data_IF_657975336667
#
_entry.id   IF_657975336667
#
_cell.length_a   1.000
_cell.length_b   1.000
_cell.length_c   1.000
_cell.angle_alpha   90.00
_cell.angle_beta   90.00
_cell.angle_gamma   90.00
#
_symmetry.space_group_name_H-M   'P 1'
#
loop_
_entity.id
_entity.type
_entity.pdbx_description
1 polymer ?
#
# COMPACT_ATOMS: atom_id res chain seq x y z
N UNK A 1 -1.52 -74.34 9.89
CA UNK A 1 -1.30 -73.46 11.20
C UNK A 1 -1.34 -71.82 10.39
N UNK A 2 -2.32 -70.83 11.05
CA UNK A 2 -2.22 -69.70 10.70
C UNK A 2 -0.97 -68.59 11.40
N UNK A 3 -0.04 -68.08 10.96
CA UNK A 3 0.94 -67.45 11.50
C UNK A 3 0.05 -66.33 12.32
N UNK A 4 -0.06 -66.37 13.42
CA UNK A 4 -0.18 -65.55 14.07
C UNK A 4 0.93 -64.49 14.10
N UNK A 5 -0.01 -63.15 14.04
CA UNK A 5 0.39 -62.18 13.77
C UNK A 5 1.49 -61.27 14.74
N UNK A 6 2.52 -60.98 14.61
CA UNK A 6 4.11 -60.18 15.44
C UNK A 6 3.31 -58.84 15.24
N UNK A 7 2.85 -58.36 17.06
CA UNK A 7 2.35 -57.36 17.14
C UNK A 7 3.44 -56.58 18.31
N UNK A 8 4.49 -55.72 17.77
CA UNK A 8 5.35 -54.82 18.93
C UNK A 8 4.88 -53.63 18.57
N UNK A 9 4.63 -53.29 20.11
CA UNK A 9 4.32 -51.79 20.24
C UNK A 9 5.54 -50.98 20.99
N UNK A 10 6.27 -49.87 20.12
CA UNK A 10 7.68 -49.30 20.54
C UNK A 10 7.00 -48.05 21.67
N UNK A 11 8.51 -47.57 22.27
CA UNK A 11 8.62 -46.74 23.01
C UNK A 11 7.28 -45.40 22.92
N UNK A 12 6.78 -44.64 23.73
CA UNK A 12 6.22 -43.65 23.76
C UNK A 12 7.42 -42.34 22.99
N UNK A 13 7.00 -41.63 22.16
CA UNK A 13 7.44 -40.17 22.22
C UNK A 13 7.28 -39.17 22.40
N UNK A 14 8.23 -38.46 22.43
CA UNK A 14 8.02 -36.92 22.90
C UNK A 14 6.57 -36.27 22.95
N UNK A 15 5.21 -36.90 22.14
CA UNK A 15 4.37 -36.56 22.54
C UNK A 15 3.24 -37.65 22.80
N UNK A 16 4.24 -38.95 23.13
CA UNK A 16 3.18 -39.89 23.91
C UNK A 16 2.80 -40.98 23.20
N UNK A 17 3.25 -40.03 21.87
CA UNK A 17 2.48 -41.68 20.54
C UNK A 17 3.49 -42.79 20.49
N UNK A 18 2.88 -44.01 20.72
CA UNK A 18 3.24 -45.12 20.34
C UNK A 18 3.35 -45.86 19.10
N UNK A 19 4.39 -46.34 18.38
CA UNK A 19 4.50 -46.59 17.22
C UNK A 19 4.19 -48.64 16.71
N UNK A 20 2.67 -48.52 16.38
CA UNK A 20 2.24 -49.88 16.36
C UNK A 20 3.15 -50.89 15.20
N UNK A 21 4.12 -51.77 14.69
CA UNK A 21 4.35 -52.88 14.20
C UNK A 21 3.63 -54.14 14.37
N UNK A 22 2.89 -54.28 12.44
CA UNK A 22 2.61 -55.84 12.95
C UNK A 22 3.18 -56.38 11.44
N UNK A 23 3.53 -57.36 11.83
CA UNK A 23 4.55 -58.36 11.10
C UNK A 23 5.66 -57.45 10.59
N UNK A 24 6.23 -57.03 10.56
CA UNK A 24 7.43 -56.31 10.60
C UNK A 24 7.08 -54.49 10.06
N UNK A 25 5.82 -54.38 9.86
CA UNK A 25 5.17 -53.26 8.58
C UNK A 25 4.39 -52.49 9.38
N UNK A 26 4.71 -51.06 9.44
CA UNK A 26 4.31 -49.93 10.46
C UNK A 26 2.85 -50.27 10.35
N UNK A 27 1.88 -50.28 11.15
CA UNK A 27 0.44 -50.20 11.03
C UNK A 27 0.11 -48.86 11.41
N UNK A 28 0.35 -48.38 12.79
CA UNK A 28 0.49 -46.36 12.89
C UNK A 28 1.01 -46.23 14.10
N UNK A 29 0.38 -45.21 14.24
CA UNK A 29 0.91 -44.77 16.14
C UNK A 29 -0.34 -44.54 16.42
N UNK A 30 -0.43 -44.51 17.86
CA UNK A 30 -1.66 -44.75 19.03
C UNK A 30 -0.91 -43.99 20.24
N UNK A 31 -2.13 -43.65 21.26
CA UNK A 31 -1.80 -42.79 22.21
C UNK A 31 -2.59 -43.24 23.32
N UNK A 32 -3.37 -44.37 23.00
CA UNK A 32 -3.92 -44.99 23.91
C UNK A 32 -4.53 -45.90 23.90
N UNK A 33 -4.85 -47.40 24.94
CA UNK A 33 -5.30 -48.59 25.10
C UNK A 33 -6.35 -48.88 23.97
N UNK A 34 -7.63 -47.85 24.17
CA UNK A 34 -8.78 -48.26 23.00
C UNK A 34 -8.48 -48.20 21.84
N UNK A 35 -6.93 -46.91 21.40
CA UNK A 35 -7.05 -46.73 19.79
C UNK A 35 -5.95 -48.03 19.32
N UNK A 36 -5.46 -48.62 20.12
CA UNK A 36 -4.43 -49.71 19.83
C UNK A 36 -5.49 -51.03 19.34
N UNK A 37 -6.58 -50.78 20.14
CA UNK A 37 -7.37 -51.91 20.18
C UNK A 37 -8.36 -52.01 18.46
N UNK A 38 -8.67 -50.71 18.37
CA UNK A 38 -9.46 -50.30 17.16
C UNK A 38 -8.41 -49.69 15.70
N UNK A 39 -7.15 -50.14 16.10
CA UNK A 39 -5.93 -50.16 15.21
C UNK A 39 -5.79 -51.66 14.84
N UNK A 40 -5.67 -52.32 15.74
CA UNK A 40 -5.29 -54.30 15.63
C UNK A 40 -7.02 -54.68 15.56
N UNK A 41 -8.17 -54.38 15.17
CA UNK A 41 -9.36 -54.64 14.86
C UNK A 41 -9.23 -54.43 13.74
N UNK A 42 -8.96 -52.96 13.53
CA UNK A 42 -8.98 -52.73 11.59
C UNK A 42 -7.78 -53.59 10.95
N UNK A 43 -7.22 -54.21 11.41
CA UNK A 43 -5.98 -54.69 10.43
C UNK A 43 -6.26 -56.60 11.18
N UNK A 44 -7.15 -56.89 11.52
CA UNK A 44 -8.04 -57.88 11.31
C UNK A 44 -7.18 -59.13 12.44
N UNK A 45 -6.80 -58.67 13.67
CA UNK A 45 -5.86 -58.96 14.69
C UNK A 45 -7.02 -59.63 15.82
N UNK A 46 -7.21 -60.71 16.18
CA UNK A 46 -8.30 -61.30 16.90
C UNK A 46 -7.91 -60.83 18.34
N UNK A 47 -8.73 -60.46 19.51
CA UNK A 47 -8.41 -59.80 20.48
C UNK A 47 -7.89 -61.08 21.44
N UNK A 48 -7.05 -60.97 22.09
CA UNK A 48 -5.74 -61.55 22.99
C UNK A 48 -4.91 -61.89 23.01
N UNK A 49 -4.05 -61.66 21.51
CA UNK A 49 -2.93 -61.64 21.29
C UNK A 49 -1.90 -60.84 21.95
N UNK A 50 -0.49 -61.37 21.78
CA UNK A 50 0.71 -60.97 23.04
C UNK A 50 1.40 -60.00 22.12
N UNK A 51 1.39 -58.61 23.13
CA UNK A 51 1.88 -57.63 22.55
C UNK A 51 3.09 -57.44 22.79
N UNK A 52 4.30 -57.24 21.60
CA UNK A 52 5.29 -57.32 22.59
C UNK A 52 5.57 -55.44 22.80
N UNK A 53 5.98 -55.25 24.20
CA UNK A 53 5.94 -53.83 24.55
C UNK A 53 7.08 -53.40 24.42
N UNK A 54 8.19 -52.36 23.39
CA UNK A 54 9.21 -51.40 23.53
C UNK A 54 9.24 -50.65 24.87
N UNK A 55 10.31 -50.38 25.06
CA UNK A 55 10.35 -48.92 26.15
C UNK A 55 9.59 -48.63 27.23
N UNK A 56 8.53 -49.56 27.66
CA UNK A 56 7.70 -49.50 28.48
C UNK A 56 6.09 -49.88 28.09
N UNK A 57 5.70 -50.58 29.55
CA UNK A 57 4.51 -51.68 29.90
C UNK A 57 3.36 -51.02 29.18
N UNK A 58 2.33 -51.81 29.38
CA UNK A 58 0.78 -51.98 28.43
C UNK A 58 0.18 -50.36 29.52
N UNK A 59 1.00 -49.64 30.71
CA UNK A 59 0.23 -49.09 31.40
C UNK A 59 1.06 -47.40 31.23
N UNK A 60 1.82 -47.23 30.29
CA UNK A 60 2.52 -46.46 30.07
C UNK A 60 2.04 -45.49 29.06
N UNK A 61 0.95 -44.48 29.44
CA UNK A 61 0.10 -43.83 28.10
C UNK A 61 0.09 -42.21 28.86
N UNK A 62 0.29 -41.44 27.74
CA UNK A 62 -0.01 -39.83 28.00
C UNK A 62 -1.76 -39.99 28.89
N UNK A 63 -1.31 -38.90 30.10
CA UNK A 63 -2.50 -38.79 30.70
C UNK A 63 -3.81 -37.95 30.48
N UNK A 64 -2.90 -37.11 29.36
CA UNK A 64 -4.36 -36.33 29.20
C UNK A 64 -3.96 -35.72 27.55
N UNK A 65 -4.86 -36.28 26.62
CA UNK A 65 -5.24 -35.64 25.20
C UNK A 65 -5.45 -34.16 24.99
N UNK A 66 -5.69 -33.40 26.29
CA UNK A 66 -6.70 -33.00 26.11
C UNK A 66 -5.57 -31.40 25.63
N UNK A 67 -4.35 -30.94 26.47
CA UNK A 67 -3.44 -29.89 26.02
C UNK A 67 -2.88 -30.32 24.65
N UNK A 68 -2.71 -31.19 24.14
CA UNK A 68 -2.16 -31.74 22.85
C UNK A 68 -3.42 -31.61 21.66
N UNK A 69 -4.47 -31.64 22.13
CA UNK A 69 -5.41 -31.19 21.13
C UNK A 69 -5.70 -29.59 20.96
N UNK A 70 -5.37 -29.27 21.99
CA UNK A 70 -5.44 -27.27 22.21
C UNK A 70 -4.23 -26.86 21.65
N UNK A 71 -3.38 -27.24 21.87
CA UNK A 71 -2.06 -26.55 21.20
C UNK A 71 -2.48 -27.04 19.30
N UNK A 72 -2.72 -28.60 19.29
CA UNK A 72 -2.48 -28.62 17.58
C UNK A 72 -3.64 -27.53 16.77
N UNK A 73 -4.66 -27.56 18.08
CA UNK A 73 -6.43 -26.27 17.44
C UNK A 73 -5.94 -24.82 17.44
N UNK A 74 -4.41 -24.87 18.20
CA UNK A 74 -3.74 -22.89 18.28
C UNK A 74 -3.25 -22.89 17.00
N UNK A 75 -2.40 -23.73 16.48
CA UNK A 75 -1.10 -23.96 15.68
C UNK A 75 -2.02 -23.98 14.50
N UNK A 76 -3.04 -24.63 14.33
CA UNK A 76 -4.56 -24.68 12.62
C UNK A 76 -4.34 -23.23 12.75
N UNK A 77 -5.21 -22.72 13.84
CA UNK A 77 -6.30 -21.66 13.54
C UNK A 77 -5.31 -20.38 13.34
N UNK A 78 -3.97 -20.21 13.60
CA UNK A 78 -2.40 -19.54 13.57
C UNK A 78 -2.09 -19.34 12.31
N UNK A 79 -1.86 -20.56 11.74
CA UNK A 79 -1.23 -20.72 10.51
C UNK A 79 -2.38 -20.38 9.66
N UNK A 80 -3.68 -20.60 10.13
CA UNK A 80 -5.15 -20.87 8.80
C UNK A 80 -5.19 -18.88 8.96
N UNK A 81 -5.06 -17.91 9.94
CA UNK A 81 -4.80 -16.48 9.70
C UNK A 81 -4.14 -16.07 9.68
N UNK A 82 -3.05 -16.50 8.98
CA UNK A 82 -1.70 -16.11 8.48
C UNK A 82 -2.08 -15.84 7.17
N UNK A 83 -2.41 -17.55 6.72
CA UNK A 83 -2.57 -17.68 5.15
C UNK A 83 -3.41 -16.80 4.93
N UNK A 84 -5.17 -16.88 5.41
CA UNK A 84 -6.32 -15.97 5.05
C UNK A 84 -5.53 -14.22 5.06
N UNK A 85 -5.00 -13.92 5.99
CA UNK A 85 -4.29 -12.54 5.72
C UNK A 85 -3.38 -11.99 4.02
N UNK A 86 -2.19 -13.62 4.37
CA UNK A 86 -1.38 -13.15 3.10
C UNK A 86 -1.90 -13.41 1.54
N UNK A 87 -3.41 -14.72 1.78
CA UNK A 87 -4.34 -14.63 0.88
C UNK A 87 -5.03 -13.16 0.17
N UNK A 88 -5.16 -12.64 1.36
CA UNK A 88 -6.04 -11.25 0.99
C UNK A 88 -5.20 -10.35 0.16
N UNK A 89 -4.18 -10.44 0.74
CA UNK A 89 -2.70 -9.05 0.52
C UNK A 89 -2.74 -9.95 -1.00
N UNK A 90 -1.93 -10.74 -1.09
CA UNK A 90 -1.69 -11.53 -2.20
C UNK A 90 -2.84 -11.50 -4.17
N UNK A 91 -4.03 -11.50 -3.45
CA UNK A 91 -5.08 -11.65 -4.56
C UNK A 91 -5.06 -10.00 -4.82
N UNK A 92 -5.11 -9.26 -3.72
CA UNK A 92 -5.18 -8.03 -3.92
C UNK A 92 -4.05 -7.20 -5.11
N UNK A 93 -2.80 -7.98 -4.47
CA UNK A 93 -1.92 -7.41 -5.34
C UNK A 93 -1.45 -7.43 -6.59
N UNK A 94 -1.78 -9.15 -6.78
CA UNK A 94 -1.75 -9.42 -7.83
C UNK A 94 -2.50 -9.20 -8.87
N UNK A 95 -3.49 -8.38 -8.62
CA UNK A 95 -4.87 -7.95 -9.80
C UNK A 95 -5.04 -7.06 -9.99
N UNK A 96 -4.73 -5.85 -8.67
CA UNK A 96 -4.58 -4.37 -8.72
C UNK A 96 -3.41 -3.64 -8.63
N UNK A 97 -2.32 -4.32 -8.16
CA UNK A 97 -0.78 -3.59 -8.11
C UNK A 97 -0.70 -2.79 -9.07
N UNK A 98 -0.29 -1.44 -9.07
CA UNK A 98 -0.22 -0.66 -9.99
C UNK A 98 1.12 -0.98 -10.83
N UNK A 99 1.97 -1.47 -9.82
CA UNK A 99 3.79 -1.85 -10.59
C UNK A 99 3.66 -3.44 -10.61
N UNK A 100 4.36 -3.48 -11.89
CA UNK A 100 4.48 -5.24 -11.76
C UNK A 100 5.81 -5.93 -10.79
N UNK A 101 6.58 -5.21 -9.94
CA UNK A 101 6.98 -5.63 -8.83
C UNK A 101 5.93 -5.87 -7.66
N UNK A 102 5.08 -5.02 -7.52
CA UNK A 102 4.18 -5.20 -6.86
C UNK A 102 2.85 -6.55 -7.01
N UNK A 103 3.09 -6.70 -7.96
CA UNK A 103 1.76 -7.86 -8.88
C UNK A 103 2.71 -9.19 -8.31
N UNK A 104 4.20 -9.30 -8.70
CA UNK A 104 4.92 -10.20 -8.66
C UNK A 104 5.03 -10.43 -6.68
N UNK A 105 5.14 -9.42 -6.03
CA UNK A 105 4.91 -9.65 -4.63
C UNK A 105 3.76 -10.21 -4.53
N UNK A 106 2.70 -9.79 -5.00
CA UNK A 106 1.43 -10.54 -4.68
C UNK A 106 1.17 -12.04 -4.96
N UNK A 107 1.74 -11.91 -6.16
CA UNK A 107 1.92 -13.55 -6.06
C UNK A 107 3.02 -14.44 -5.02
N UNK A 108 3.95 -13.97 -5.17
CA UNK A 108 4.72 -14.56 -3.60
C UNK A 108 3.98 -14.79 -2.41
N UNK A 109 3.08 -13.88 -2.21
CA UNK A 109 2.42 -13.74 -1.14
C UNK A 109 1.31 -15.05 -1.26
N UNK A 110 0.76 -15.57 -2.16
CA UNK A 110 -0.33 -16.32 -2.64
C UNK A 110 0.07 -17.87 -2.33
N UNK A 111 2.12 -18.50 -2.64
CA UNK A 111 2.29 -19.13 -2.90
C UNK A 111 2.40 -19.24 -1.46
N UNK A 112 3.07 -18.09 -0.99
CA UNK A 112 3.29 -18.30 0.91
C UNK A 112 1.98 -18.58 1.73
N UNK A 113 0.89 -18.48 1.47
CA UNK A 113 -0.09 -18.74 2.12
C UNK A 113 -0.67 -19.97 1.58
N UNK A 114 -0.74 -20.45 0.39
CA UNK A 114 -1.05 -22.18 -0.13
C UNK A 114 0.26 -23.00 1.04
N UNK A 115 1.49 -22.51 1.20
CA UNK A 115 2.67 -23.06 1.72
C UNK A 115 2.11 -23.30 3.57
N UNK A 116 1.35 -22.68 3.91
CA UNK A 116 0.96 -22.00 5.43
C UNK A 116 -0.46 -22.54 5.54
N UNK A 117 -1.42 -23.01 4.09
CA UNK A 117 -2.57 -24.09 4.13
C UNK A 117 -2.16 -25.23 4.57
N UNK A 118 -1.52 -26.06 3.64
CA UNK A 118 -0.67 -27.02 3.46
C UNK A 118 0.40 -27.49 5.06
N UNK A 119 0.81 -26.39 5.83
CA UNK A 119 1.53 -26.58 7.42
C UNK A 119 0.28 -26.51 8.32
N UNK A 120 -1.02 -25.81 7.44
CA UNK A 120 -1.99 -25.88 8.63
C UNK A 120 -2.96 -27.27 8.55
N UNK A 121 -2.71 -28.13 7.33
CA UNK A 121 -3.05 -29.50 7.37
C UNK A 121 -2.00 -30.72 8.23
N UNK A 122 -0.87 -30.42 8.15
CA UNK A 122 0.18 -31.00 8.91
C UNK A 122 0.16 -30.61 9.91
N UNK A 123 -0.32 -29.62 10.65
CA UNK A 123 -0.49 -29.26 12.04
C UNK A 123 -1.82 -30.17 12.63
N UNK A 124 -2.89 -30.29 11.99
CA UNK A 124 -3.64 -31.35 12.30
C UNK A 124 -3.15 -32.45 12.35
N UNK A 125 -2.10 -33.31 11.55
CA UNK A 125 -1.73 -34.69 11.42
C UNK A 125 -0.87 -34.79 12.29
N UNK A 126 0.24 -33.73 12.62
CA UNK A 126 1.13 -33.57 13.64
C UNK A 126 1.03 -33.80 15.13
N UNK A 127 -0.47 -33.03 15.57
CA UNK A 127 -1.10 -32.95 16.78
C UNK A 127 -1.94 -34.25 16.60
N UNK A 128 -2.82 -35.02 15.81
CA UNK A 128 -3.35 -35.79 16.09
C UNK A 128 -2.56 -37.53 15.95
N UNK A 129 -2.35 -37.67 14.71
CA UNK A 129 -1.50 -39.21 14.62
C UNK A 129 -0.24 -39.25 13.93
N UNK A 130 0.35 -38.01 13.48
CA UNK A 130 1.66 -38.42 12.76
C UNK A 130 1.64 -39.27 11.93
N UNK A 131 0.91 -39.46 10.65
CA UNK A 131 0.67 -40.52 10.23
C UNK A 131 1.63 -39.97 8.65
N UNK A 132 2.02 -38.41 8.19
CA UNK A 132 3.30 -38.14 7.32
C UNK A 132 4.33 -37.73 8.22
N UNK A 133 5.31 -38.29 7.65
CA UNK A 133 7.17 -38.38 7.96
C UNK A 133 7.20 -37.39 8.72
N UNK A 134 7.06 -36.31 7.41
CA UNK A 134 7.45 -34.91 7.15
C UNK A 134 6.39 -33.63 7.84
N UNK A 135 5.28 -34.30 8.56
CA UNK A 135 4.41 -33.37 9.12
C UNK A 135 4.86 -32.07 9.92
N UNK A 136 5.94 -32.43 11.07
CA UNK A 136 6.32 -31.70 12.05
C UNK A 136 7.17 -30.82 10.90
N UNK A 137 8.28 -30.89 9.98
CA UNK A 137 8.77 -30.14 9.47
C UNK A 137 8.07 -28.94 8.62
N UNK A 138 6.99 -29.35 8.42
CA UNK A 138 5.91 -28.77 7.23
C UNK A 138 5.28 -27.59 7.81
N UNK A 139 4.91 -27.80 9.84
CA UNK A 139 4.25 -27.06 10.29
C UNK A 139 5.85 -26.34 10.72
N UNK A 140 6.68 -26.62 10.76
CA UNK A 140 8.26 -25.61 11.50
C UNK A 140 8.22 -24.66 10.22
N UNK A 141 8.51 -24.97 9.45
CA UNK A 141 8.21 -24.28 8.04
C UNK A 141 7.34 -22.96 7.64
N UNK A 142 5.98 -23.43 8.01
CA UNK A 142 4.64 -22.54 8.42
C UNK A 142 5.04 -21.47 9.60
N UNK A 143 5.40 -22.21 10.16
CA UNK A 143 5.85 -21.19 11.82
C UNK A 143 6.65 -19.80 11.66
N UNK A 144 8.03 -20.53 10.90
CA UNK A 144 8.86 -19.79 10.25
C UNK A 144 8.27 -18.72 9.64
N UNK A 145 7.48 -19.18 8.46
CA UNK A 145 7.08 -17.98 7.40
C UNK A 145 6.06 -17.20 8.08
N UNK A 146 5.59 -17.42 9.27
CA UNK A 146 4.55 -17.05 9.62
C UNK A 146 5.14 -16.03 10.34
N UNK A 147 5.81 -16.00 11.21
CA UNK A 147 7.19 -15.12 12.37
C UNK A 147 7.76 -14.04 11.38
N UNK A 148 8.33 -14.41 10.22
CA UNK A 148 8.99 -13.78 9.21
C UNK A 148 8.43 -12.54 8.79
N UNK A 149 7.47 -13.02 8.11
CA UNK A 149 6.21 -12.41 7.79
C UNK A 149 5.67 -11.30 8.52
N UNK A 150 5.00 -11.58 9.47
CA UNK A 150 4.75 -11.16 10.91
C UNK A 150 5.38 -9.77 10.93
N UNK A 151 6.69 -10.54 11.61
CA UNK A 151 7.67 -9.28 12.17
C UNK A 151 8.46 -8.22 11.30
N UNK A 152 8.07 -8.72 9.93
CA UNK A 152 8.39 -7.55 9.28
C UNK A 152 7.49 -6.79 9.07
N UNK A 153 6.45 -7.33 8.87
CA UNK A 153 4.96 -5.98 8.47
C UNK A 153 5.12 -5.33 9.48
N UNK A 154 5.54 -6.40 10.82
CA UNK A 154 5.45 -4.98 12.11
C UNK A 154 6.18 -3.93 12.13
N UNK A 155 7.29 -4.40 12.09
CA UNK A 155 9.03 -3.88 12.09
C UNK A 155 8.22 -2.30 10.79
N UNK A 156 8.15 -2.86 9.69
CA UNK A 156 8.07 -1.57 8.07
C UNK A 156 6.23 -0.73 9.21
N UNK A 157 5.63 -1.27 9.53
CA UNK A 157 4.49 -0.56 10.28
C UNK A 157 4.55 0.58 11.58
N UNK A 158 5.39 0.32 12.58
CA UNK A 158 5.97 0.67 13.44
C UNK A 158 7.13 2.22 12.96
N UNK A 159 7.93 1.54 12.04
CA UNK A 159 9.10 2.42 11.28
C UNK A 159 8.34 3.54 10.85
N UNK A 160 7.00 3.27 10.07
CA UNK A 160 6.15 4.28 9.26
C UNK A 160 5.29 4.73 10.80
N UNK A 161 5.37 4.67 11.48
CA UNK A 161 4.35 5.61 12.73
C UNK A 161 3.19 5.55 12.42
N UNK A 162 2.76 4.73 11.92
CA UNK A 162 1.19 4.15 11.27
C UNK A 162 0.26 3.29 12.04
N UNK A 163 -0.59 4.30 13.08
CA UNK A 163 -0.69 3.14 14.18
C UNK A 163 -2.23 2.78 13.85
N UNK A 164 -2.13 1.77 12.65
CA UNK A 164 -3.63 1.58 12.09
C UNK A 164 -4.09 0.27 12.74
N UNK A 165 -5.86 -0.42 13.00
CA UNK A 165 -6.40 -1.47 12.64
C UNK A 165 -5.20 -2.99 13.00
N UNK A 166 -4.29 -2.88 11.66
CA UNK A 166 -3.63 -3.97 11.24
C UNK A 166 -2.27 -3.96 12.34
N UNK A 167 -2.18 -2.79 13.38
CA UNK A 167 -0.96 -3.09 14.52
C UNK A 167 -1.79 -4.40 15.28
N UNK A 168 -3.28 -4.54 15.52
CA UNK A 168 -3.41 -5.41 16.87
C UNK A 168 -3.62 -6.71 15.95
N UNK A 169 -3.38 -6.70 14.59
CA UNK A 169 -3.41 -8.32 13.89
C UNK A 169 -2.04 -8.46 14.23
N UNK A 170 -0.74 -7.98 13.52
CA UNK A 170 0.63 -8.74 13.10
C UNK A 170 1.37 -8.39 14.79
N UNK A 171 0.93 -7.69 15.92
CA UNK A 171 1.53 -7.88 17.25
C UNK A 171 0.93 -9.41 17.94
N UNK A 172 -0.47 -9.90 17.77
CA UNK A 172 -0.57 -11.11 18.35
C UNK A 172 -0.08 -12.43 17.69
N UNK A 173 -0.42 -12.12 16.16
CA UNK A 173 0.44 -12.89 15.36
C UNK A 173 1.97 -13.23 15.40
N UNK A 174 2.93 -12.23 15.47
CA UNK A 174 3.96 -12.64 16.08
C UNK A 174 4.40 -13.37 17.26
N UNK A 175 3.59 -13.01 17.90
CA UNK A 175 3.36 -13.22 19.62
C UNK A 175 3.27 -14.76 19.57
N UNK A 176 1.98 -14.99 18.87
CA UNK A 176 1.79 -16.66 18.97
C UNK A 176 2.89 -17.31 17.64
N UNK A 177 3.23 -16.53 17.09
CA UNK A 177 4.01 -17.40 15.79
C UNK A 177 5.78 -17.74 16.96
N UNK A 178 6.22 -16.64 17.44
CA UNK A 178 7.33 -17.18 18.70
C UNK A 178 6.71 -18.16 19.54
N UNK A 179 5.53 -18.06 19.84
CA UNK A 179 5.19 -19.38 20.88
C UNK A 179 5.29 -20.69 19.94
N UNK A 180 4.63 -20.58 18.86
CA UNK A 180 4.64 -21.45 18.01
C UNK A 180 6.28 -22.06 17.57
N UNK A 181 6.95 -21.58 16.97
CA UNK A 181 8.08 -22.01 16.99
C UNK A 181 9.20 -22.49 18.49
N UNK A 182 8.59 -22.04 19.64
CA UNK A 182 9.24 -22.37 20.62
C UNK A 182 8.63 -23.66 20.99
N UNK A 183 7.66 -23.95 20.59
CA UNK A 183 6.86 -25.63 21.40
C UNK A 183 7.37 -26.15 20.03
N UNK A 184 7.24 -26.17 18.61
CA UNK A 184 8.20 -26.82 17.56
C UNK A 184 9.37 -27.16 17.69
N UNK A 185 10.43 -26.21 18.54
CA UNK A 185 11.33 -26.84 18.91
C UNK A 185 11.88 -27.75 20.11
N UNK A 186 11.12 -27.10 21.08
CA UNK A 186 11.40 -27.75 21.86
C UNK A 186 10.47 -29.73 21.88
N UNK A 187 9.17 -30.03 20.94
CA UNK A 187 9.00 -31.16 20.31
C UNK A 187 9.80 -31.76 19.28
N UNK A 188 10.78 -31.07 19.02
CA UNK A 188 12.04 -31.51 18.17
C UNK A 188 11.18 -31.92 16.79
N UNK A 189 10.31 -31.37 16.11
CA UNK A 189 9.90 -31.22 15.04
C UNK A 189 10.61 -31.38 13.99
N UNK A 190 12.35 -31.17 13.92
CA UNK A 190 12.78 -31.23 12.70
C UNK A 190 13.61 -32.66 12.60
N UNK A 191 13.21 -33.63 13.39
CA UNK A 191 14.00 -35.01 13.52
C UNK A 191 13.38 -35.29 12.02
N UNK A 192 12.72 -35.39 11.86
CA UNK A 192 12.23 -36.09 10.13
C UNK A 192 13.06 -35.67 9.11
N UNK A 193 13.64 -34.61 9.15
CA UNK A 193 14.44 -33.65 8.18
C UNK A 193 15.94 -34.06 7.89
N UNK A 194 16.02 -34.79 6.91
CA UNK A 194 17.43 -35.45 6.19
C UNK A 194 18.76 -34.00 6.06
N UNK A 195 19.64 -33.82 6.94
CA UNK A 195 20.21 -32.59 6.97
C UNK A 195 19.58 -31.65 7.10
N UNK A 196 19.20 -31.00 8.47
CA UNK A 196 18.15 -29.35 8.22
C UNK A 196 19.21 -28.51 8.26
N UNK A 197 20.22 -28.72 8.53
CA UNK A 197 21.40 -27.33 7.85
C UNK A 197 21.56 -27.06 6.92
N UNK A 198 21.56 -28.18 5.67
CA UNK A 198 21.95 -27.49 4.47
C UNK A 198 20.57 -26.74 3.87
N UNK A 199 19.13 -27.52 4.15
CA UNK A 199 17.98 -26.91 3.88
C UNK A 199 17.99 -25.34 4.56
N UNK A 200 18.42 -25.23 5.47
CA UNK A 200 17.97 -24.15 6.44
C UNK A 200 18.80 -22.57 5.53
N UNK A 201 20.16 -22.97 4.79
CA UNK A 201 20.83 -22.23 4.30
C UNK A 201 20.51 -22.08 3.04
N UNK A 202 20.03 -23.42 2.28
CA UNK A 202 19.13 -23.37 1.00
C UNK A 202 18.07 -22.48 1.06
N UNK A 203 17.62 -22.05 1.86
CA UNK A 203 16.15 -21.50 1.99
C UNK A 203 16.35 -20.37 2.37
N UNK A 204 17.08 -19.86 3.14
CA UNK A 204 17.62 -18.59 4.05
C UNK A 204 18.08 -17.49 3.08
N UNK A 205 18.76 -18.00 2.39
CA UNK A 205 20.20 -17.10 1.35
C UNK A 205 19.06 -16.64 0.13
N UNK A 206 18.09 -18.12 -0.24
CA UNK A 206 16.71 -17.13 -1.67
C UNK A 206 16.35 -16.43 -1.10
N UNK A 207 15.59 -16.45 0.10
CA UNK A 207 14.30 -15.37 0.97
C UNK A 207 15.28 -14.05 1.34
N UNK A 208 16.48 -13.88 1.96
CA UNK A 208 16.94 -12.47 1.99
C UNK A 208 17.17 -12.19 0.77
N UNK A 209 17.60 -12.42 -0.38
CA UNK A 209 17.79 -11.83 -1.76
C UNK A 209 16.78 -11.78 -2.51
N UNK A 210 15.21 -12.38 -1.94
CA UNK A 210 13.95 -12.16 -2.55
C UNK A 210 14.05 -10.78 -1.57
N UNK A 211 13.48 -10.95 -0.37
CA UNK A 211 13.42 -9.55 0.59
C UNK A 211 14.00 -8.26 -0.05
N UNK A 212 15.56 -8.31 0.22
CA UNK A 212 16.31 -7.30 -0.62
C UNK A 212 15.66 -6.76 -1.92
N UNK A 213 15.95 -7.59 -2.99
CA UNK A 213 15.10 -7.24 -4.42
C UNK A 213 14.23 -6.65 -3.97
N UNK A 214 12.88 -6.97 -3.06
CA UNK A 214 11.72 -6.28 -2.70
C UNK A 214 11.85 -5.04 -2.81
N UNK A 215 12.84 -5.11 -1.43
CA UNK A 215 12.86 -3.58 -0.59
C UNK A 215 13.43 -2.45 -1.69
N UNK A 216 14.09 -2.94 -2.46
CA UNK A 216 15.07 -1.92 -3.21
C UNK A 216 13.87 -1.80 -4.52
N UNK A 217 12.88 -3.02 -5.39
CA UNK A 217 11.76 -2.31 -6.52
C UNK A 217 10.79 -1.71 -5.71
N UNK A 218 10.82 -2.34 -4.46
CA UNK A 218 9.51 -1.48 -3.94
C UNK A 218 9.50 -0.35 -3.48
N UNK A 219 10.59 -0.30 -2.81
CA UNK A 219 10.72 1.35 -1.76
C UNK A 219 11.60 1.81 -2.34
N UNK A 220 13.13 1.73 -3.05
CA UNK A 220 14.27 2.94 -3.64
C UNK A 220 14.13 3.06 -4.80
N UNK A 221 13.81 1.87 -5.90
CA UNK A 221 13.46 2.79 -7.32
C UNK A 221 12.21 3.23 -7.05
N UNK A 222 11.08 3.30 -6.89
CA UNK A 222 9.90 4.53 -7.01
C UNK A 222 10.08 5.61 -6.40
N UNK A 223 11.50 5.81 -5.10
CA UNK A 223 11.60 7.04 -4.34
C UNK A 223 12.18 7.90 -4.94
N UNK A 224 13.84 7.14 -5.92
CA UNK A 224 14.70 8.08 -6.14
C UNK A 224 14.18 9.08 -7.64
N UNK A 225 13.08 8.03 -8.36
CA UNK A 225 12.61 8.74 -9.54
C UNK A 225 11.51 9.97 -9.61
N UNK A 226 12.14 11.56 -10.13
CA UNK A 226 10.92 12.41 -9.92
C UNK A 226 10.60 12.69 -11.25
N UNK A 227 9.08 13.18 -10.78
CA UNK A 227 8.61 13.73 -12.30
C UNK A 227 9.25 14.78 -13.06
N UNK A 228 9.41 14.81 -14.15
CA UNK A 228 9.31 15.80 -14.94
C UNK A 228 8.53 16.45 -15.74
N UNK A 229 7.64 17.21 -15.42
CA UNK A 229 6.13 17.94 -16.05
C UNK A 229 6.49 19.92 -16.34
N UNK A 230 6.44 19.79 -16.95
CA UNK A 230 6.78 21.01 -17.70
C UNK A 230 5.79 21.95 -18.28
N UNK A 231 5.25 23.38 -17.42
CA UNK A 231 4.27 23.68 -18.35
C UNK A 231 4.71 25.40 -18.49
N UNK A 232 3.87 25.97 -19.34
CA UNK A 232 4.35 27.09 -19.82
C UNK A 232 2.65 28.25 -20.16
N UNK A 233 3.40 29.59 -20.43
CA UNK A 233 2.13 30.37 -20.95
C UNK A 233 2.62 31.18 -22.26
N UNK A 234 2.04 31.38 -23.12
CA UNK A 234 2.58 31.96 -24.27
C UNK A 234 1.10 33.37 -24.42
N UNK A 235 1.48 34.43 -24.92
CA UNK A 235 0.50 35.54 -25.79
C UNK A 235 0.47 35.10 -26.96
N UNK A 236 -1.24 35.03 -27.56
CA UNK A 236 -1.63 34.95 -28.14
C UNK A 236 -1.88 36.57 -28.72
N UNK A 237 -2.18 36.92 -30.48
CA UNK A 237 -2.43 37.93 -30.89
C UNK A 237 -3.75 38.40 -30.14
N UNK A 238 -3.77 39.79 -29.40
CA UNK A 238 -4.84 40.04 -28.74
C UNK A 238 -5.75 40.87 -29.84
N UNK A 239 -7.72 40.96 -29.18
CA UNK A 239 -8.38 41.58 -30.27
C UNK A 239 -8.83 42.69 -29.76
N UNK A 240 -9.50 43.72 -30.07
CA UNK A 240 -10.32 45.09 -29.20
C UNK A 240 -12.09 44.04 -30.02
N UNK A 241 -12.57 44.84 -29.30
CA UNK A 241 -13.76 44.99 -29.31
C UNK A 241 -14.44 45.83 -30.03
N UNK A 242 -15.51 46.15 -30.68
CA UNK A 242 -16.07 46.85 -31.29
C UNK A 242 -15.75 48.61 -31.01
N UNK A 243 -16.30 48.47 -29.94
CA UNK A 243 -16.43 49.52 -28.95
C UNK A 243 -14.97 50.26 -28.49
N UNK A 244 -14.25 49.31 -28.86
CA UNK A 244 -12.19 49.56 -28.08
C UNK A 244 -12.53 49.47 -26.69
N UNK A 245 -13.14 49.34 -25.74
CA UNK A 245 -13.88 49.54 -24.58
C UNK A 245 -13.13 48.10 -24.01
N UNK A 246 -12.80 47.12 -24.52
CA UNK A 246 -12.59 45.95 -24.01
C UNK A 246 -11.64 45.06 -24.66
N UNK A 247 -10.44 44.73 -24.16
CA UNK A 247 -9.19 43.89 -25.33
C UNK A 247 -9.52 42.72 -24.72
N UNK A 248 -9.73 42.09 -25.57
CA UNK A 248 -9.39 40.10 -25.53
C UNK A 248 -7.77 39.46 -25.68
N UNK A 249 -7.68 39.24 -24.60
CA UNK A 249 -6.04 38.68 -24.51
C UNK A 249 -6.05 36.92 -24.52
N UNK A 250 -5.97 36.40 -25.58
CA UNK A 250 -6.05 35.13 -25.67
C UNK A 250 -4.29 34.71 -24.92
N UNK A 251 -4.52 34.13 -23.96
CA UNK A 251 -3.17 32.86 -23.45
C UNK A 251 -3.36 31.79 -23.96
N UNK A 252 -2.08 31.23 -24.24
CA UNK A 252 -2.22 30.03 -24.77
C UNK A 252 -1.75 29.05 -23.12
N UNK A 253 -2.11 28.39 -23.07
CA UNK A 253 -1.59 27.57 -21.59
C UNK A 253 -1.52 26.09 -21.73
N UNK A 254 -0.07 25.35 -21.63
CA UNK A 254 -0.11 24.14 -21.97
C UNK A 254 0.83 23.36 -20.41
N UNK A 255 0.42 21.83 -20.31
CA UNK A 255 1.33 21.54 -19.36
C UNK A 255 1.88 19.59 -20.38
N UNK A 256 3.47 19.79 -19.94
CA UNK A 256 3.44 18.68 -20.82
C UNK A 256 4.35 17.85 -19.70
N UNK A 257 4.01 16.20 -19.44
CA UNK A 257 4.96 15.06 -19.16
C UNK A 257 5.95 15.00 -20.18
N UNK A 258 7.48 15.74 -19.50
CA UNK A 258 8.58 15.42 -20.28
C UNK A 258 9.10 14.29 -19.77
N UNK A 259 8.76 13.54 -18.76
CA UNK A 259 9.56 12.34 -17.75
C UNK A 259 8.87 11.33 -18.26
N UNK A 260 9.33 9.96 -17.55
CA UNK A 260 8.69 8.62 -17.91
C UNK A 260 7.76 8.59 -16.80
N UNK A 261 7.41 8.96 -15.74
CA UNK A 261 6.88 8.98 -14.37
C UNK A 261 5.09 9.48 -14.83
N UNK A 262 4.02 8.62 -15.01
CA UNK A 262 2.97 9.06 -14.95
C UNK A 262 2.51 9.83 -13.80
N UNK A 263 1.28 11.11 -13.98
CA UNK A 263 1.10 11.93 -12.77
C UNK A 263 -0.44 12.10 -12.92
N UNK A 264 -1.06 12.61 -11.82
CA UNK A 264 -2.60 13.33 -11.57
C UNK A 264 -1.87 14.61 -11.35
N UNK A 265 -2.68 15.51 -12.15
CA UNK A 265 -2.87 17.10 -12.14
C UNK A 265 -3.65 17.09 -10.78
N UNK A 266 -3.16 17.44 -9.86
CA UNK A 266 -4.55 17.36 -8.23
C UNK A 266 -4.42 19.17 -8.61
N UNK A 267 -4.09 20.38 -9.10
CA UNK A 267 -4.66 21.61 -9.43
C UNK A 267 -3.82 22.37 -10.47
N UNK A 268 -4.45 23.26 -10.93
CA UNK A 268 -3.68 24.27 -12.32
C UNK A 268 -4.47 25.68 -11.82
N UNK A 269 -3.37 26.42 -11.71
CA UNK A 269 -3.70 27.94 -11.75
C UNK A 269 -2.27 28.90 -13.11
N UNK A 270 -3.65 29.59 -13.43
CA UNK A 270 -2.38 30.78 -14.18
C UNK A 270 -3.12 32.32 -14.01
N UNK A 271 -1.83 33.14 -13.56
CA UNK A 271 -1.89 34.41 -13.36
C UNK A 271 -1.73 35.23 -14.56
N UNK A 272 -2.51 36.02 -14.67
CA UNK A 272 -2.05 37.15 -15.50
C UNK A 272 -2.29 38.49 -14.35
N UNK A 273 -0.65 39.13 -14.74
CA UNK A 273 -0.28 40.53 -14.01
C UNK A 273 0.23 41.02 -14.80
N UNK A 274 0.27 42.46 -14.36
CA UNK A 274 0.33 44.44 -14.85
C UNK A 274 1.22 44.69 -13.95
N UNK A 275 1.99 45.08 -14.42
CA UNK A 275 3.64 45.44 -13.62
C UNK A 275 3.19 47.13 -14.09
N UNK A 276 3.07 48.04 -12.68
CA UNK A 276 2.66 49.37 -12.82
C UNK A 276 3.87 50.26 -12.46
N UNK A 277 4.24 51.17 -13.29
CA UNK A 277 5.54 52.02 -13.30
C UNK A 277 5.28 52.66 -11.58
N UNK A 278 4.46 52.86 -10.82
CA UNK A 278 4.44 53.50 -9.69
C UNK A 278 4.22 52.89 -8.55
N UNK A 279 4.39 51.15 -8.82
CA UNK A 279 4.19 50.11 -7.45
C UNK A 279 5.62 49.64 -7.31
N UNK A 280 6.45 50.52 -7.33
CA UNK A 280 8.00 49.54 -6.54
C UNK A 280 8.42 48.45 -7.69
N UNK A 281 7.78 48.62 -8.65
CA UNK A 281 7.63 46.60 -9.93
C UNK A 281 6.66 45.54 -9.02
N UNK A 282 5.49 45.52 -7.92
CA UNK A 282 5.13 44.84 -7.67
C UNK A 282 3.74 44.82 -8.82
N UNK A 283 3.71 43.44 -9.46
CA UNK A 283 2.63 43.15 -9.95
C UNK A 283 1.12 43.34 -9.53
N UNK A 284 0.64 43.69 -10.31
CA UNK A 284 -1.01 43.48 -9.68
C UNK A 284 -1.89 42.85 -10.79
N UNK A 285 -2.34 41.72 -9.66
CA UNK A 285 -3.10 40.47 -10.36
C UNK A 285 -4.64 41.48 -11.32
N UNK A 286 -4.14 40.88 -12.74
CA UNK A 286 -5.30 40.91 -13.78
C UNK A 286 -6.57 40.03 -13.33
N UNK A 287 -6.26 39.13 -14.04
CA UNK A 287 -6.64 37.84 -13.89
C UNK A 287 -6.32 36.07 -13.09
N UNK A 288 -6.85 35.54 -12.78
CA UNK A 288 -6.53 34.00 -12.31
C UNK A 288 -7.76 32.86 -12.45
N UNK A 289 -7.04 32.05 -12.73
CA UNK A 289 -8.23 31.06 -13.39
C UNK A 289 -7.56 29.36 -13.06
N UNK A 290 -8.45 28.52 -13.39
CA UNK A 290 -7.55 27.31 -13.07
C UNK A 290 -7.68 27.03 -14.67
N UNK A 291 -6.72 26.05 -14.87
CA UNK A 291 -6.70 26.00 -16.65
C UNK A 291 -7.00 24.36 -17.04
N UNK A 292 -6.48 23.72 -15.88
CA UNK A 292 -6.53 22.53 -16.27
C UNK A 292 -8.15 21.49 -15.47
N UNK A 293 -8.83 20.93 -16.46
CA UNK A 293 -10.50 21.22 -15.48
C UNK A 293 -10.63 19.46 -16.03
N UNK A 294 -11.28 18.13 -15.48
CA UNK A 294 -11.38 18.50 -14.06
C UNK A 294 -10.04 17.90 -13.37
N UNK A 295 -9.67 18.59 -11.92
CA UNK A 295 -8.51 18.64 -11.42
C UNK A 295 -8.17 17.08 -11.06
N UNK A 296 -7.65 16.18 -11.07
CA UNK A 296 -6.99 14.99 -11.05
C UNK A 296 -6.98 14.39 -12.27
N UNK A 297 -6.94 14.51 -13.59
CA UNK A 297 -6.84 14.49 -14.34
C UNK A 297 -4.98 13.91 -14.45
N UNK A 298 -5.03 12.16 -14.90
CA UNK A 298 -4.05 11.79 -15.30
C UNK A 298 -3.12 12.45 -16.67
N UNK A 299 -2.12 12.61 -16.30
CA UNK A 299 -1.07 12.91 -17.39
C UNK A 299 0.11 11.67 -17.66
N UNK A 300 -0.07 11.44 -19.08
CA UNK A 300 0.87 10.20 -18.90
C UNK A 300 2.41 10.48 -20.07
N UNK A 301 3.65 10.02 -19.38
CA UNK A 301 4.50 10.03 -20.22
C UNK A 301 4.51 10.84 -21.78
N UNK A 302 5.31 11.83 -22.08
CA UNK A 302 5.26 12.69 -23.54
C UNK A 302 3.73 13.39 -23.83
N UNK A 303 2.64 13.25 -22.87
CA UNK A 303 1.53 13.56 -22.79
C UNK A 303 1.11 15.02 -22.79
N UNK A 304 0.79 15.60 -23.23
CA UNK A 304 0.57 17.64 -23.66
C UNK A 304 -1.22 17.80 -23.29
N UNK A 305 -1.46 18.61 -22.19
CA UNK A 305 -2.80 19.12 -22.29
C UNK A 305 -2.44 20.82 -22.56
N UNK A 306 -3.12 21.31 -23.65
CA UNK A 306 -3.29 22.70 -24.26
C UNK A 306 -4.66 23.35 -24.56
N UNK A 307 -4.64 24.36 -23.53
CA UNK A 307 -5.77 25.71 -24.00
C UNK A 307 -5.42 26.63 -23.68
N UNK A 308 -6.79 27.52 -24.93
CA UNK A 308 -6.30 28.95 -24.74
C UNK A 308 -7.59 29.51 -23.47
N UNK A 309 -6.82 30.29 -22.71
CA UNK A 309 -8.10 31.03 -21.99
C UNK A 309 -7.87 32.69 -22.50
N UNK A 310 -8.83 33.07 -22.96
CA UNK A 310 -9.41 34.57 -23.28
C UNK A 310 -9.53 35.12 -21.36
N UNK A 311 -8.88 36.30 -21.69
CA UNK A 311 -8.68 37.63 -20.50
C UNK A 311 -9.28 39.19 -21.23
N UNK A 312 -10.23 38.29 -20.39
CA UNK A 312 -10.73 40.41 -20.73
C UNK A 312 -10.24 41.79 -19.65
N UNK A 313 -9.78 42.40 -20.95
CA UNK A 313 -8.89 43.71 -20.06
C UNK A 313 -9.91 45.07 -20.38
N UNK A 314 -11.22 45.45 -19.50
CA UNK A 314 -11.95 46.95 -19.81
C UNK A 314 -11.13 47.91 -19.88
N UNK A 315 -11.49 48.96 -20.22
CA UNK A 315 -10.84 49.97 -20.65
C UNK A 315 -9.53 49.86 -20.70
N UNK A 316 -8.66 49.30 -21.62
CA UNK A 316 -7.00 49.07 -21.74
C UNK A 316 -6.45 50.38 -21.76
N UNK A 317 -6.84 51.42 -22.08
CA UNK A 317 -6.38 52.78 -22.07
C UNK A 317 -6.34 53.50 -20.98
N UNK A 318 -6.67 53.19 -19.99
CA UNK A 318 -7.03 53.19 -18.55
C UNK A 318 -5.97 53.04 -17.56
N UNK A 319 -4.90 51.55 -18.02
CA UNK A 319 -4.33 51.07 -16.95
C UNK A 319 -2.81 51.43 -17.62
N UNK A 320 -1.87 51.50 -17.07
CA UNK A 320 -0.55 52.40 -17.79
C UNK A 320 0.52 51.27 -17.34
N UNK A 321 0.19 50.12 -17.65
CA UNK A 321 1.01 48.52 -17.41
C UNK A 321 1.98 49.13 -17.96
N UNK A 322 3.57 48.83 -17.55
CA UNK A 322 4.93 48.42 -18.34
C UNK A 322 5.01 47.44 -19.15
N UNK A 323 4.61 46.53 -18.19
CA UNK A 323 4.68 44.95 -19.10
C UNK A 323 3.27 43.82 -18.74
N UNK A 324 2.86 43.32 -19.41
CA UNK A 324 1.90 42.37 -18.63
C UNK A 324 2.79 40.73 -18.80
N UNK A 325 2.63 39.83 -17.83
CA UNK A 325 2.78 38.44 -17.80
C UNK A 325 2.24 37.85 -17.21
N UNK A 326 2.56 36.32 -18.43
CA UNK A 326 1.42 35.17 -17.64
C UNK A 326 1.94 34.22 -17.16
N UNK A 327 1.98 33.58 -16.09
CA UNK A 327 2.32 32.84 -15.50
C UNK A 327 1.40 31.47 -15.31
N UNK A 328 2.18 29.99 -15.49
CA UNK A 328 1.01 28.61 -14.47
C UNK A 328 1.75 28.35 -13.54
N UNK A 329 0.71 27.72 -12.50
CA UNK A 329 1.45 26.88 -11.64
C UNK A 329 0.58 25.49 -11.55
N UNK A 330 0.93 24.24 -10.92
CA UNK A 330 0.09 23.17 -11.07
C UNK A 330 1.08 22.55 -9.71
N UNK A 331 0.03 21.52 -9.53
CA UNK A 331 0.69 20.81 -8.50
C UNK A 331 0.54 19.46 -9.17
N UNK A 332 1.37 18.28 -8.72
CA UNK A 332 1.26 16.68 -9.54
C UNK A 332 1.63 15.95 -8.21
N UNK A 333 0.95 14.94 -8.95
CA UNK A 333 1.83 13.85 -7.82
C UNK A 333 1.62 12.66 -8.70
N UNK A 334 2.46 11.63 -8.09
CA UNK A 334 2.81 10.17 -8.89
C UNK A 334 1.46 9.82 -8.96
N UNK A 335 1.20 9.15 -10.27
CA UNK A 335 0.32 8.11 -10.28
C UNK A 335 0.65 6.86 -10.21
N UNK A 336 2.17 6.54 -10.32
CA UNK A 336 2.97 4.94 -10.03
C UNK A 336 3.05 4.82 -8.82
N UNK A 337 2.79 5.64 -8.16
CA UNK A 337 3.22 5.61 -6.47
C UNK A 337 1.73 5.08 -5.70
N UNK A 338 0.64 5.98 -6.25
CA UNK A 338 -0.67 5.99 -5.92
C UNK A 338 -1.96 5.52 -6.36
N UNK A 339 -3.10 5.12 -6.22
CA UNK A 339 -4.39 5.77 -6.75
C UNK A 339 -4.96 7.12 -6.24
N UNK A 340 -5.62 7.73 -6.74
CA UNK A 340 -7.08 8.39 -6.76
C UNK A 340 -8.09 7.84 -6.68
N UNK A 341 -9.63 7.82 -5.97
CA UNK A 341 -11.18 7.52 -6.08
C UNK A 341 -10.94 8.58 -6.78
N UNK A 342 -11.60 7.77 -7.91
CA UNK A 342 -12.66 8.56 -9.34
C UNK A 342 -13.22 9.61 -8.83
N UNK A 343 -13.80 9.43 -7.77
CA UNK A 343 -14.90 10.59 -7.02
C UNK A 343 -14.39 11.72 -6.56
N UNK A 344 -14.03 12.32 -7.94
CA UNK A 344 -13.81 13.84 -7.41
C UNK A 344 -15.09 14.89 -7.51
N UNK A 345 -15.12 15.21 -6.48
CA UNK A 345 -16.34 15.93 -5.87
C UNK A 345 -17.16 16.95 -6.29
N UNK A 346 -16.64 17.50 -8.08
CA UNK A 346 -17.65 18.26 -8.44
C UNK A 346 -18.72 17.53 -9.20
N UNK A 347 -18.85 15.79 -8.82
CA UNK A 347 -20.03 15.19 -8.60
C UNK A 347 -21.47 15.73 -7.81
N UNK A 348 -22.31 15.62 -8.17
CA UNK A 348 -23.05 15.84 -7.52
C UNK A 348 -23.36 15.52 -6.31
N UNK A 349 -22.64 14.14 -6.35
CA UNK A 349 -23.33 13.25 -5.52
C UNK A 349 -22.11 13.60 -4.40
N UNK A 350 -20.63 13.87 -4.63
CA UNK A 350 -19.28 14.28 -3.20
C UNK A 350 -20.06 15.91 -3.06
N UNK A 351 -20.56 17.36 -3.54
CA UNK A 351 -20.98 18.30 -3.23
C UNK A 351 -21.96 17.98 -2.15
N UNK A 352 -23.11 16.37 -2.64
CA UNK A 352 -24.42 16.51 -1.33
C UNK A 352 -23.52 16.12 0.11
N UNK A 353 -22.35 15.06 -0.44
CA UNK A 353 -21.80 14.26 1.20
C UNK A 353 -20.94 15.66 1.41
N UNK A 354 -20.28 16.10 1.34
CA UNK A 354 -19.45 17.82 1.41
C UNK A 354 -20.58 18.99 2.14
N UNK A 355 -21.75 18.86 1.71
CA UNK A 355 -22.35 19.82 2.12
C UNK A 355 -23.26 18.89 3.32
N UNK A 356 -23.88 17.91 3.38
CA UNK A 356 -23.85 16.60 4.32
C UNK A 356 -22.97 16.99 5.71
N UNK A 357 -21.54 16.63 5.10
CA UNK A 357 -20.29 17.11 6.61
C UNK A 357 -20.44 18.40 6.88
N UNK A 358 -21.08 19.58 6.52
CA UNK A 358 -20.50 20.37 6.36
C UNK A 358 -19.92 21.38 7.94
N UNK A 359 -19.99 20.18 9.29
CA UNK A 359 -19.39 20.43 10.38
C UNK A 359 -17.95 20.11 10.39
N UNK A 360 -17.27 19.27 9.00
CA UNK A 360 -16.05 18.56 9.17
C UNK A 360 -15.40 18.94 7.58
N UNK A 361 -15.58 20.18 7.09
CA UNK A 361 -14.85 20.69 6.44
C UNK A 361 -13.71 21.51 6.92
N UNK A 362 -12.23 20.82 6.47
CA UNK A 362 -11.24 21.64 7.12
C UNK A 362 -11.47 23.19 7.35
N UNK A 363 -11.03 23.71 8.22
CA UNK A 363 -10.67 25.76 8.25
C UNK A 363 -9.73 25.84 7.96
N UNK A 364 -9.51 26.47 7.04
CA UNK A 364 -8.53 26.67 6.01
C UNK A 364 -7.97 28.13 6.75
N UNK A 365 -6.89 28.67 6.61
CA UNK A 365 -6.65 30.28 7.17
C UNK A 365 -7.86 31.18 6.13
N UNK A 366 -7.68 32.57 7.36
CA UNK A 366 -8.31 33.36 6.41
C UNK A 366 -8.09 33.30 4.96
N UNK A 367 -8.92 33.71 4.08
CA UNK A 367 -8.99 34.00 2.94
C UNK A 367 -8.88 31.86 2.10
N UNK A 368 -8.66 31.60 2.86
CA UNK A 368 -8.59 30.18 1.84
C UNK A 368 -10.54 28.61 1.61
N UNK A 369 -10.53 29.13 0.37
CA UNK A 369 -11.55 28.21 -0.23
C UNK A 369 -11.17 26.83 -0.63
N UNK A 370 -11.90 25.87 0.17
CA UNK A 370 -11.67 24.23 -0.01
C UNK A 370 -12.18 24.13 -1.27
N UNK A 371 -11.69 22.96 -2.02
CA UNK A 371 -11.61 23.02 -3.25
C UNK A 371 -12.69 21.76 -3.48
N UNK A 372 -12.09 20.49 -3.12
CA UNK A 372 -12.14 19.27 -3.00
C UNK A 372 -11.01 18.34 -1.60
N UNK A 373 -11.52 17.02 -1.61
CA UNK A 373 -10.61 16.13 -0.91
C UNK A 373 -11.04 14.89 -1.36
N UNK A 374 -10.00 14.27 -1.99
CA UNK A 374 -9.79 12.67 -2.41
C UNK A 374 -8.84 11.70 -1.44
N UNK A 375 -9.46 10.32 -1.20
CA UNK A 375 -8.92 9.42 -0.89
C UNK A 375 -7.89 8.72 -1.52
N UNK A 376 -6.72 8.76 -1.36
CA UNK A 376 -5.75 8.13 -2.29
C UNK A 376 -4.96 6.85 -1.79
N UNK A 377 -5.04 6.18 -2.40
CA UNK A 377 -4.40 4.94 -1.84
C UNK A 377 -2.84 4.35 -2.30
N UNK A 378 -1.64 3.70 -1.73
CA UNK A 378 -1.01 3.62 -2.51
C UNK A 378 -0.76 2.72 -3.12
N UNK A 379 0.52 2.14 -4.00
CA UNK A 379 0.50 1.56 -5.42
C UNK A 379 0.02 0.26 -5.18
N UNK A 380 0.10 -0.15 -4.02
CA UNK A 380 -0.49 -1.88 -4.20
C UNK A 380 -0.84 -2.34 -2.11
N UNK A 381 -1.98 -2.86 -1.94
CA UNK A 381 -2.36 -3.11 -0.97
C UNK A 381 -1.62 -3.47 0.43
N UNK A 382 -0.23 -4.16 -0.21
CA UNK A 382 0.57 -4.06 1.31
C UNK A 382 1.01 -2.88 1.45
N UNK A 383 1.27 -2.09 0.71
CA UNK A 383 1.72 -0.79 1.13
C UNK A 383 0.33 0.02 1.92
N UNK A 384 -0.97 -0.30 1.51
CA UNK A 384 -2.13 0.52 2.19
C UNK A 384 -2.12 0.08 3.58
N UNK A 385 -1.52 -1.80 3.38
CA UNK A 385 -1.93 -2.02 5.29
C UNK A 385 -0.61 -1.70 6.11
N UNK A 386 0.40 -1.50 5.58
CA UNK A 386 1.50 -1.16 6.05
C UNK A 386 1.76 0.55 6.26
N UNK A 387 1.32 1.39 5.44
CA UNK A 387 1.22 2.90 5.89
C UNK A 387 0.26 3.69 5.81
N UNK A 388 -1.05 2.97 5.60
CA UNK A 388 -2.75 3.09 5.44
C UNK A 388 -2.85 4.24 4.43
N UNK A 389 -3.52 4.63 4.07
CA UNK A 389 -4.51 5.37 2.66
C UNK A 389 -3.93 6.81 3.73
N UNK A 390 -3.83 7.51 2.94
CA UNK A 390 -4.32 9.33 2.77
C UNK A 390 -5.85 9.88 2.14
N UNK A 391 -5.44 11.21 2.39
CA UNK A 391 -6.51 12.25 2.20
C UNK A 391 -5.32 13.22 1.18
N UNK A 392 -5.75 13.53 -0.28
CA UNK A 392 -5.10 14.66 -0.41
C UNK A 392 -6.47 16.22 -0.57
N UNK A 393 -5.76 17.02 -0.07
CA UNK A 393 -7.00 18.03 -0.32
C UNK A 393 -6.46 18.97 -0.73
N UNK A 394 -7.13 19.90 -1.43
CA UNK A 394 -6.63 20.86 -2.53
C UNK A 394 -7.86 22.68 -1.91
N UNK A 395 -6.97 23.37 -1.71
CA UNK A 395 -7.54 24.71 -1.37
C UNK A 395 -6.69 26.14 -2.34
N UNK A 396 -8.02 26.66 -2.43
CA UNK A 396 -7.04 28.13 -3.35
C UNK A 396 -7.21 29.22 -1.87
N UNK A 397 -5.65 29.86 -2.03
CA UNK A 397 -5.78 30.85 -0.78
C UNK A 397 -5.57 31.96 -1.85
N UNK A 398 -6.37 33.52 -1.22
CA UNK A 398 -6.23 34.50 -1.58
C UNK A 398 -4.93 35.04 -0.77
N UNK A 399 -3.95 35.54 -0.83
CA UNK A 399 -2.85 36.50 0.05
C UNK A 399 -3.62 37.62 0.27
N UNK A 400 -2.36 38.45 1.23
CA UNK A 400 -3.01 39.88 1.51
C UNK A 400 -2.84 40.65 0.09
N UNK A 401 -1.94 40.30 -0.65
CA UNK A 401 -1.95 41.60 -2.02
C UNK A 401 -2.99 41.03 -3.36
N UNK A 402 -3.91 39.83 -2.77
CA UNK A 402 -5.06 39.86 -3.73
C UNK A 402 -4.75 38.60 -4.47
N UNK A 403 -3.32 38.31 -4.73
CA UNK A 403 -2.88 36.81 -5.43
C UNK A 403 -3.71 35.87 -5.14
N UNK A 404 -4.42 35.18 -5.94
CA UNK A 404 -4.42 33.54 -5.21
C UNK A 404 -3.69 32.30 -6.18
N UNK A 405 -2.99 31.57 -4.94
CA UNK A 405 -2.82 30.56 -4.88
C UNK A 405 -3.13 28.78 -4.75
N UNK A 406 -2.40 28.26 -5.09
CA UNK A 406 -2.86 26.68 -4.68
C UNK A 406 -2.35 26.69 -3.58
N UNK A 407 -2.94 25.47 -2.94
CA UNK A 407 -2.41 24.93 -1.50
C UNK A 407 -2.92 23.24 -1.76
N UNK A 408 -1.85 22.47 -1.47
CA UNK A 408 -2.18 21.11 -1.79
C UNK A 408 -1.62 20.99 0.02
N UNK A 409 -2.06 20.02 0.36
CA UNK A 409 -1.83 19.08 1.29
C UNK A 409 -2.35 17.58 1.57
N UNK A 410 -1.40 16.74 2.36
CA UNK A 410 -1.71 15.02 2.28
C UNK A 410 -1.43 14.26 3.70
N UNK A 411 -3.22 14.30 4.04
CA UNK A 411 -3.33 13.89 5.48
C UNK A 411 -3.32 12.75 6.04
N UNK A 412 -3.53 11.99 7.00
CA UNK A 412 -3.99 10.68 7.36
C UNK A 412 -5.28 10.73 7.21
N UNK A 413 -6.63 9.60 7.06
CA UNK A 413 -8.03 9.58 6.32
C UNK A 413 -8.26 9.68 8.18
N UNK A 414 -9.57 10.56 8.04
CA UNK A 414 -9.86 11.18 9.75
C UNK A 414 -9.47 12.38 10.64
N UNK A 415 -8.39 12.93 10.29
CA UNK A 415 -6.95 14.35 10.61
C UNK A 415 -8.15 14.90 10.23
N UNK A 416 -9.19 15.85 10.70
CA UNK A 416 -10.05 16.73 9.55
C UNK A 416 -8.84 18.30 9.95
N UNK A 417 -7.75 18.52 10.47
CA UNK A 417 -6.95 19.64 10.48
C UNK A 417 -5.73 19.18 9.67
N UNK A 418 -5.37 19.54 8.40
CA UNK A 418 -4.73 19.95 7.80
C UNK A 418 -4.02 21.15 8.60
N UNK A 419 -3.40 21.59 8.91
CA UNK A 419 -2.74 22.56 9.99
C UNK A 419 -2.09 22.84 8.90
N UNK A 420 -2.90 23.91 7.34
CA UNK A 420 -2.36 24.89 6.05
C UNK A 420 -1.09 25.63 7.30
N UNK A 421 0.17 24.66 7.60
CA UNK A 421 1.55 25.66 7.78
C UNK A 421 2.04 26.54 6.45
N UNK A 422 1.61 27.66 6.65
CA UNK A 422 2.47 28.51 5.40
C UNK A 422 3.62 28.72 6.09
N UNK A 423 4.38 28.99 6.99
CA UNK A 423 5.16 29.32 7.60
C UNK A 423 6.45 28.24 7.60
N UNK A 424 5.87 26.89 8.04
CA UNK A 424 6.53 25.86 7.44
C UNK A 424 6.40 24.84 6.33
N UNK A 425 7.17 25.10 5.05
CA UNK A 425 6.98 24.75 4.08
C UNK A 425 7.38 23.33 3.99
N UNK A 426 8.57 22.83 5.09
CA UNK A 426 8.73 21.54 5.05
C UNK A 426 7.94 20.13 6.40
N UNK A 427 7.02 20.97 6.58
CA UNK A 427 6.25 20.31 8.06
C UNK A 427 5.88 18.85 7.04
N UNK A 428 5.76 18.56 6.03
CA UNK A 428 4.85 17.65 5.40
C UNK A 428 5.76 17.25 4.32
N UNK A 429 7.74 17.50 4.55
CA UNK A 429 8.39 16.59 3.54
C UNK A 429 8.19 15.06 3.65
N UNK A 430 8.39 14.39 4.58
CA UNK A 430 8.42 13.00 4.41
C UNK A 430 7.07 12.50 3.47
N UNK A 431 6.22 13.18 3.77
CA UNK A 431 4.24 12.73 2.60
C UNK A 431 4.60 13.07 1.45
N UNK A 432 5.38 14.42 1.49
CA UNK A 432 5.58 14.95 0.10
C UNK A 432 6.04 14.15 -0.95
N UNK A 433 7.61 13.55 -0.35
CA UNK A 433 8.42 13.01 -1.57
C UNK A 433 7.81 11.40 -1.16
N UNK A 434 7.00 10.52 -0.29
CA UNK A 434 6.33 9.24 0.04
C UNK A 434 5.86 9.32 -1.45
N UNK A 435 4.94 10.49 -1.54
CA UNK A 435 3.41 10.53 -2.61
C UNK A 435 4.31 11.12 -4.12
N UNK A 436 5.35 11.91 -4.25
CA UNK A 436 6.23 12.36 -5.19
C UNK A 436 5.15 13.53 -5.44
N UNK A 437 4.52 14.19 -4.51
CA UNK A 437 4.19 15.56 -4.77
C UNK A 437 4.81 16.83 -4.77
N UNK A 438 4.95 17.55 -6.06
CA UNK A 438 5.52 18.44 -6.87
C UNK A 438 4.96 19.65 -7.04
N UNK A 439 5.54 20.61 -6.73
CA UNK A 439 4.82 21.97 -7.74
C UNK A 439 5.74 22.09 -8.11
N UNK A 440 4.82 22.80 -9.42
CA UNK A 440 5.54 22.97 -11.10
C UNK A 440 5.00 24.37 -11.29
N UNK A 441 6.22 25.61 -11.47
CA UNK A 441 6.17 26.64 -11.64
C UNK A 441 6.13 26.23 -13.12
N UNK A 442 5.11 27.25 -14.07
CA UNK A 442 6.06 27.41 -15.44
C UNK A 442 6.43 28.53 -16.04
N UNK A 443 6.77 28.24 -17.13
CA UNK A 443 7.61 29.27 -17.94
C UNK A 443 6.63 30.20 -18.22
N UNK A 444 7.10 32.13 -17.76
CA UNK A 444 6.64 32.91 -17.78
C UNK A 444 6.56 33.65 -18.92
N UNK A 445 5.67 34.21 -19.91
CA UNK A 445 5.67 34.89 -20.75
C UNK A 445 5.12 36.26 -19.99
N UNK A 446 6.14 37.32 -20.65
CA UNK A 446 5.95 38.53 -20.88
C UNK A 446 6.22 39.37 -21.94
N UNK A 447 5.70 40.42 -21.77
CA UNK A 447 5.37 41.14 -23.01
C UNK A 447 4.99 42.59 -22.44
N UNK A 448 6.03 43.85 -23.55
CA UNK A 448 5.19 45.16 -23.26
C UNK A 448 3.90 45.41 -23.21
N UNK A 449 2.62 46.38 -22.21
CA UNK A 449 1.65 46.39 -22.53
C UNK A 449 1.22 47.26 -24.13
N UNK A 450 2.04 48.13 -24.51
CA UNK A 450 1.84 48.84 -25.38
C UNK A 450 1.73 47.96 -26.59
N UNK A 451 3.49 47.00 -26.74
CA UNK A 451 2.71 46.09 -28.29
C UNK A 451 1.57 45.61 -28.36
N UNK A 452 1.26 44.95 -27.33
CA UNK A 452 -0.07 44.12 -27.25
C UNK A 452 -1.19 44.75 -27.59
N UNK A 453 -1.51 46.46 -27.02
CA UNK A 453 -2.36 47.71 -27.66
C UNK A 453 -2.05 47.93 -28.88
N UNK A 454 -0.87 47.89 -29.83
CA UNK A 454 -0.70 47.80 -30.96
C UNK A 454 -0.86 46.90 -31.96
N UNK A 455 -0.66 45.34 -31.31
CA UNK A 455 -1.11 44.13 -32.18
C UNK A 455 -2.87 44.03 -32.34
N UNK A 456 -3.35 44.94 -31.38
CA UNK A 456 -5.09 44.33 -30.92
C UNK A 456 -5.48 45.49 -32.03
N UNK A 457 -4.83 46.41 -32.12
CA UNK A 457 -5.48 47.97 -32.98
C UNK A 457 -4.98 46.99 -34.84
N UNK A 458 -4.00 46.84 -35.23
CA UNK A 458 -3.80 46.01 -36.19
C UNK A 458 -4.45 45.02 -36.87
N UNK A 459 -5.03 44.34 -36.07
CA UNK A 459 -6.16 43.14 -36.23
C UNK A 459 -7.67 43.72 -36.97
N UNK A 460 -7.48 44.31 -38.09
CA UNK A 460 -8.59 44.95 -39.16
C UNK A 460 -9.13 43.86 -39.95
#
# INVERSE_FOLDING_TARGET
MANTPVISVGAPDELGLRKVIIDGKPAGRVWSPRELQRLLHRAGVPFGHDIHWIGGDSTVWPDRPWPRRIVGTVMAIGLLATASVLAKIGIADTLDALTYGGRIAGFTFLVLALIEVIATLAAVDYWRKRQAKYSGAAVLFGALIALGISSVLLMVQISGHVYNIYLLLWVPLTLWSSWALWILTRCRAWEGIRNPRRIAIGAVIPALLAATNLTYSQFYVPYVTSPLVQSGAEFRTPSLNKDRKTMYLPVHLYVKNSGQVPVYILGSIFWLKGLLPKNNGRPTQIDSREFVTPPGRALNPGEEIAQDAVVEINDPDKFNFEAVSAQTELYVIRKDRMTMTADYERSKKGMKELRARGKDIPKGPPGAEFRYQSVISNSNELLNVTRGRQCVSLWWVRDTDGTTYIHVDVTPPGESKAALDFDNPYANKATINRYGLTRVRGSMAQTPFVELQEKAQDQR
#
